data_IF_886370399624
#
_entry.id   IF_886370399624
#
_cell.length_a   1.000
_cell.length_b   1.000
_cell.length_c   1.000
_cell.angle_alpha   90.00
_cell.angle_beta   90.00
_cell.angle_gamma   90.00
#
_symmetry.space_group_name_H-M   'P 1'
#
loop_
_entity.id
_entity.type
_entity.pdbx_description
1 polymer ?
#
# COMPACT_ATOMS: atom_id res chain seq x y z
N UNK A 1 5.91 20.27 -2.10
CA UNK A 1 5.19 18.82 -2.91
C UNK A 1 4.78 18.21 -1.28
N UNK A 2 3.48 18.07 -0.93
CA UNK A 2 3.54 17.82 0.82
C UNK A 2 3.33 16.27 0.52
N UNK A 3 4.67 15.46 0.95
CA UNK A 3 4.36 14.27 1.18
C UNK A 3 2.78 13.67 2.12
N UNK A 4 2.07 12.81 1.40
CA UNK A 4 0.97 12.31 1.85
C UNK A 4 0.55 10.51 1.72
N UNK A 5 1.24 10.00 3.44
CA UNK A 5 0.86 8.64 3.75
C UNK A 5 -0.54 8.05 3.73
N UNK A 6 -0.65 6.81 2.98
CA UNK A 6 -1.55 6.48 3.10
C UNK A 6 -1.23 5.28 3.73
N UNK A 7 -2.18 4.87 5.25
CA UNK A 7 -2.49 3.48 5.58
C UNK A 7 -2.76 2.66 4.45
N UNK A 8 -2.40 1.37 4.86
CA UNK A 8 -2.08 -0.19 4.05
C UNK A 8 -3.40 -0.61 3.29
N UNK A 9 -4.93 0.38 3.98
CA UNK A 9 -6.00 0.14 3.00
C UNK A 9 -6.10 0.66 1.78
N UNK A 10 -4.97 2.12 2.22
CA UNK A 10 -5.65 3.27 1.04
C UNK A 10 -4.33 2.70 -0.31
N UNK A 11 -3.79 2.13 0.07
CA UNK A 11 -1.96 1.64 -0.23
C UNK A 11 -2.59 0.77 -2.12
N UNK A 12 -2.64 0.96 -2.87
CA UNK A 12 -2.93 0.59 -4.51
C UNK A 12 -1.90 -0.12 -4.88
N UNK A 13 -1.16 -1.27 -3.76
CA UNK A 13 0.15 -1.95 -4.14
C UNK A 13 0.13 -3.14 -5.38
N UNK A 14 0.92 -3.34 -6.05
CA UNK A 14 1.08 -4.32 -7.51
C UNK A 14 0.08 -3.93 -8.50
N UNK A 15 -1.31 -2.56 -8.39
CA UNK A 15 -1.78 -2.55 -9.46
C UNK A 15 -1.10 -2.11 -10.84
N UNK A 16 0.25 -0.69 -10.77
CA UNK A 16 0.25 -0.77 -11.98
C UNK A 16 1.35 -1.98 -12.94
N UNK A 17 1.78 -2.54 -11.54
CA UNK A 17 2.84 -3.89 -12.06
C UNK A 17 1.54 -4.88 -12.84
N UNK A 18 0.74 -5.09 -12.49
CA UNK A 18 -0.59 -5.75 -13.12
C UNK A 18 -1.40 -5.34 -14.40
N UNK A 19 -1.61 -3.37 -14.46
CA UNK A 19 -2.46 -3.53 -15.53
C UNK A 19 -1.22 -3.15 -16.58
N UNK A 20 0.50 -3.34 -16.23
CA UNK A 20 1.14 -3.27 -17.84
C UNK A 20 1.49 -4.77 -18.07
N UNK A 21 1.51 -5.58 -17.22
CA UNK A 21 1.29 -6.80 -18.00
C UNK A 21 0.46 -6.90 -18.61
N UNK A 22 -1.32 -6.66 -18.23
CA UNK A 22 -2.27 -6.90 -19.02
C UNK A 22 -2.52 -6.07 -19.85
N UNK A 23 -1.65 -5.27 -20.27
CA UNK A 23 -1.67 -4.06 -21.49
C UNK A 23 -0.54 -5.31 -22.69
N UNK A 24 0.33 -5.62 -21.97
CA UNK A 24 0.95 -6.63 -22.90
C UNK A 24 0.90 -7.90 -23.37
N UNK A 25 -0.10 -7.93 -22.51
CA UNK A 25 -0.53 -9.93 -22.41
C UNK A 25 -1.79 -9.69 -23.69
N UNK A 26 -2.34 -8.31 -23.61
CA UNK A 26 -3.78 -8.34 -24.62
C UNK A 26 -2.79 -8.28 -26.13
N UNK A 27 -2.26 -6.72 -25.87
CA UNK A 27 -1.30 -6.52 -27.21
C UNK A 27 -0.37 -7.91 -27.90
N UNK A 28 -0.09 -9.19 -27.03
CA UNK A 28 0.74 -10.15 -28.04
C UNK A 28 -0.47 -10.98 -28.34
N UNK A 29 -2.02 -10.98 -27.89
CA UNK A 29 -2.93 -11.60 -28.14
C UNK A 29 -3.33 -11.31 -29.42
N UNK A 30 -3.50 -10.05 -29.81
CA UNK A 30 -4.21 -8.78 -30.73
C UNK A 30 -3.14 -9.35 -31.72
N UNK A 31 -1.89 -9.22 -31.11
CA UNK A 31 -0.97 -9.44 -32.82
C UNK A 31 -1.22 -10.83 -33.20
N UNK A 32 -1.08 -11.86 -32.31
CA UNK A 32 -1.21 -13.46 -32.89
C UNK A 32 -2.19 -13.36 -33.64
N UNK A 33 -3.51 -12.75 -33.29
CA UNK A 33 -4.93 -13.18 -34.36
C UNK A 33 -4.51 -12.21 -35.28
N UNK A 34 -3.67 -11.14 -35.34
CA UNK A 34 -3.66 -10.22 -36.89
C UNK A 34 -2.87 -10.65 -37.87
N UNK A 35 -1.77 -12.02 -36.84
CA UNK A 35 -0.89 -12.62 -37.79
C UNK A 35 -1.15 -13.96 -38.56
N UNK A 36 -2.20 -14.38 -37.39
CA UNK A 36 -2.08 -16.65 -37.80
C UNK A 36 -3.71 -16.59 -37.23
N UNK A 37 -4.73 -15.84 -37.82
CA UNK A 37 -5.97 -15.72 -37.71
C UNK A 37 -6.61 -16.24 -35.88
N UNK A 38 -7.93 -16.40 -35.80
CA UNK A 38 -8.70 -16.58 -34.41
C UNK A 38 -8.38 -17.85 -34.05
N UNK A 39 -7.83 -18.62 -33.06
CA UNK A 39 -7.74 -20.29 -32.39
C UNK A 39 -8.24 -20.24 -31.36
N UNK A 40 -9.26 -21.21 -30.95
CA UNK A 40 -9.88 -21.72 -30.19
C UNK A 40 -9.54 -21.67 -28.68
N UNK A 41 -7.62 -22.26 -28.96
CA UNK A 41 -7.29 -22.07 -27.86
C UNK A 41 -6.89 -20.89 -27.16
N UNK A 42 -7.20 -19.76 -28.06
CA UNK A 42 -6.78 -17.90 -27.58
C UNK A 42 -7.57 -17.87 -26.94
N UNK A 43 -8.83 -18.49 -26.73
CA UNK A 43 -10.27 -18.08 -25.63
C UNK A 43 -9.48 -18.20 -24.15
N UNK A 44 -8.80 -19.18 -24.09
CA UNK A 44 -8.40 -19.47 -22.59
C UNK A 44 -7.26 -18.60 -22.09
N UNK A 45 -6.37 -17.90 -23.42
CA UNK A 45 -5.70 -17.14 -23.21
C UNK A 45 -6.10 -15.93 -22.87
N UNK A 46 -7.45 -15.35 -23.33
CA UNK A 46 -8.24 -14.56 -23.14
C UNK A 46 -8.63 -14.55 -21.88
N UNK A 47 -9.16 -15.27 -21.45
CA UNK A 47 -10.02 -15.33 -20.22
C UNK A 47 -9.05 -15.30 -18.73
N UNK A 48 -7.97 -16.20 -18.99
CA UNK A 48 -6.95 -16.45 -18.31
C UNK A 48 -6.35 -14.63 -18.13
N UNK A 49 -6.42 -14.19 -18.86
CA UNK A 49 -6.28 -12.92 -18.60
C UNK A 49 -7.07 -11.56 -18.08
N UNK A 50 -8.36 -12.08 -17.85
CA UNK A 50 -9.60 -11.53 -16.83
C UNK A 50 -9.18 -11.67 -15.16
N UNK A 51 -8.35 -12.62 -15.24
CA UNK A 51 -8.70 -13.22 -13.79
C UNK A 51 -7.70 -11.73 -12.69
N UNK A 52 -6.34 -11.59 -13.47
CA UNK A 52 -5.63 -10.19 -12.76
C UNK A 52 -6.16 -8.97 -13.03
N UNK A 53 -7.08 -8.74 -13.80
CA UNK A 53 -7.61 -7.51 -14.21
C UNK A 53 -8.86 -7.61 -13.32
N UNK A 54 -9.50 -8.42 -12.47
CA UNK A 54 -10.52 -8.67 -12.22
C UNK A 54 -10.13 -8.38 -10.63
N UNK A 55 -8.69 -8.72 -10.19
CA UNK A 55 -8.42 -8.65 -9.38
C UNK A 55 -8.25 -7.11 -9.01
N UNK A 56 -7.34 -6.52 -9.60
CA UNK A 56 -6.89 -5.39 -9.66
C UNK A 56 -8.11 -3.91 -9.55
N UNK A 57 -9.10 -4.50 -10.21
CA UNK A 57 -9.88 -3.69 -9.99
C UNK A 57 -10.43 -3.83 -8.72
N UNK A 58 -10.72 -5.03 -8.06
CA UNK A 58 -11.18 -5.43 -6.84
C UNK A 58 -10.33 -4.40 -5.30
N UNK A 59 -8.73 -4.28 -5.70
CA UNK A 59 -8.17 -3.26 -4.81
C UNK A 59 -8.43 -1.84 -5.15
N UNK A 60 -8.50 -1.80 -6.58
CA UNK A 60 -8.23 -0.27 -6.71
C UNK A 60 -9.55 0.00 -6.04
N UNK A 61 -11.02 -0.57 -6.30
CA UNK A 61 -12.27 -0.32 -5.62
C UNK A 61 -11.95 0.02 -4.35
N UNK A 62 -11.33 -1.10 -3.36
CA UNK A 62 -11.00 -1.02 -2.27
C UNK A 62 -10.38 0.12 -1.78
N UNK A 63 -9.04 0.51 -2.47
CA UNK A 63 -7.86 1.34 -2.25
C UNK A 63 -9.19 3.20 -2.42
N UNK A 64 -9.98 3.21 -3.37
CA UNK A 64 -11.05 4.39 -2.85
C UNK A 64 -12.15 4.46 -2.19
N UNK A 65 -12.66 3.57 -2.80
CA UNK A 65 -13.59 3.41 -1.24
C UNK A 65 -12.94 3.95 0.48
N UNK A 66 -11.64 3.65 0.78
CA UNK A 66 -11.22 4.13 2.23
C UNK A 66 -10.65 5.85 1.83
N UNK A 67 -10.40 5.73 0.35
CA UNK A 67 -10.19 7.04 0.56
C UNK A 67 -10.91 8.48 0.43
N UNK A 68 -12.12 7.82 -0.04
CA UNK A 68 -13.36 8.26 0.11
C UNK A 68 -13.85 8.81 1.68
N UNK A 69 -13.35 7.82 2.35
CA UNK A 69 -13.92 7.77 3.63
C UNK A 69 -12.74 8.90 4.67
N UNK A 70 -11.46 8.43 4.35
CA UNK A 70 -10.25 9.26 4.61
C UNK A 70 -11.10 11.20 4.36
N UNK A 71 -11.51 11.03 2.80
CA UNK A 71 -11.94 12.38 2.54
C UNK A 71 -12.74 13.15 3.21
N UNK A 72 -14.39 12.44 3.42
CA UNK A 72 -15.32 12.48 4.44
C UNK A 72 -14.94 13.06 5.31
N UNK A 73 -13.98 12.40 6.34
CA UNK A 73 -13.80 12.48 7.41
C UNK A 73 -13.13 13.72 7.87
N UNK A 74 -11.93 13.82 6.86
CA UNK A 74 -11.58 15.39 6.80
C UNK A 74 -12.29 16.31 6.79
N UNK A 75 -13.34 16.53 5.68
CA UNK A 75 -14.38 17.46 5.29
C UNK A 75 -15.27 17.52 6.59
N UNK A 76 -16.00 16.73 7.00
CA UNK A 76 -16.62 16.57 7.72
C UNK A 76 -16.62 16.10 9.42
N UNK A 77 -15.26 15.79 9.44
CA UNK A 77 -15.03 15.15 10.99
C UNK A 77 -14.77 16.42 11.94
N UNK A 78 -14.43 15.84 13.25
CA UNK A 78 -13.41 16.68 13.59
C UNK A 78 -12.42 16.90 13.78
N UNK A 79 -11.76 17.84 13.86
CA UNK A 79 -10.49 18.20 13.67
C UNK A 79 -9.56 18.16 15.30
N UNK A 80 -8.63 17.58 15.71
CA UNK A 80 -8.00 17.77 16.79
C UNK A 80 -6.62 17.84 16.78
N UNK A 81 -5.59 18.23 17.78
CA UNK A 81 -4.10 18.15 17.67
C UNK A 81 -4.08 17.32 18.54
N UNK A 82 -3.04 16.40 18.05
CA UNK A 82 -2.53 15.04 18.57
C UNK A 82 -0.87 15.23 18.76
N UNK A 83 -0.31 14.02 19.31
CA UNK A 83 0.97 14.21 19.49
C UNK A 83 1.39 12.61 19.73
N UNK A 84 2.19 12.34 18.84
CA UNK A 84 3.05 10.75 18.61
C UNK A 84 3.22 10.31 20.20
N UNK A 85 2.94 9.53 20.88
CA UNK A 85 3.70 9.14 22.14
C UNK A 85 4.76 7.77 21.60
N UNK A 86 3.97 6.98 21.12
CA UNK A 86 4.35 5.49 20.45
C UNK A 86 4.23 5.14 19.23
N UNK A 87 4.96 3.63 18.98
CA UNK A 87 4.87 3.27 18.12
C UNK A 87 4.64 1.62 18.40
N UNK A 88 3.23 0.80 18.01
CA UNK A 88 2.96 -0.64 17.81
C UNK A 88 3.33 -1.66 16.46
N UNK A 89 4.38 -2.12 16.68
CA UNK A 89 4.42 -3.14 15.80
C UNK A 89 3.35 -4.19 15.68
N UNK A 90 2.90 -4.94 14.82
CA UNK A 90 2.38 -6.16 14.88
C UNK A 90 2.49 -7.11 13.53
N UNK A 91 3.20 -8.13 13.64
CA UNK A 91 3.08 -8.90 12.92
C UNK A 91 1.58 -9.93 12.56
N UNK A 92 0.97 -9.28 11.79
CA UNK A 92 -0.30 -10.07 11.19
C UNK A 92 0.23 -10.87 10.10
N UNK A 93 -0.81 -12.50 10.69
CA UNK A 93 -0.17 -13.80 9.83
C UNK A 93 -1.54 -13.95 8.98
N UNK A 94 -0.76 -13.98 7.27
CA UNK A 94 -1.73 -14.09 5.95
C UNK A 94 -1.44 -15.59 5.73
N UNK A 95 -1.94 -16.65 5.12
CA UNK A 95 -2.05 -17.50 4.33
C UNK A 95 -1.85 -17.31 3.17
N UNK A 96 -0.58 -17.85 2.53
CA UNK A 96 -0.33 -17.77 0.89
C UNK A 96 -1.14 -18.81 0.75
N UNK A 97 -2.19 -18.28 -0.76
CA UNK A 97 -2.75 -18.69 -1.42
C UNK A 97 -2.08 -19.96 -2.50
N UNK A 98 -1.82 -21.47 -1.92
CA UNK A 98 -1.93 -22.47 -2.12
C UNK A 98 -1.63 -23.39 -1.88
N UNK A 99 -1.29 -24.74 -2.64
CA UNK A 99 -1.61 -25.60 -2.08
C UNK A 99 -0.73 -26.36 -0.56
N UNK A 100 1.01 -25.76 -0.72
CA UNK A 100 1.32 -25.16 0.56
C UNK A 100 1.18 -24.31 1.29
N UNK A 101 0.23 -23.99 2.56
CA UNK A 101 -0.56 -23.11 3.41
C UNK A 101 0.88 -22.63 4.37
N UNK A 102 2.04 -21.70 4.14
CA UNK A 102 3.03 -21.38 4.57
C UNK A 102 2.09 -20.30 5.01
N UNK A 103 2.18 -20.38 6.32
CA UNK A 103 2.19 -18.83 7.71
C UNK A 103 3.10 -17.89 7.11
N UNK A 104 2.34 -16.87 6.61
CA UNK A 104 3.69 -15.78 6.32
C UNK A 104 2.70 -14.52 7.05
N UNK A 105 3.54 -13.94 7.27
CA UNK A 105 3.71 -12.38 8.65
C UNK A 105 3.96 -11.17 7.70
N UNK A 106 2.55 -10.80 7.94
CA UNK A 106 2.46 -9.25 7.19
C UNK A 106 2.68 -8.02 8.05
N UNK A 107 4.14 -7.26 8.20
CA UNK A 107 3.84 -6.13 9.24
C UNK A 107 3.46 -4.94 9.45
N UNK A 108 2.61 -4.51 10.40
CA UNK A 108 2.00 -3.15 10.36
C UNK A 108 2.74 -2.32 11.19
N UNK A 109 2.46 -0.78 11.10
CA UNK A 109 3.30 -0.07 12.23
C UNK A 109 1.94 0.80 12.78
N UNK A 110 1.52 1.13 13.38
CA UNK A 110 0.85 1.64 14.29
C UNK A 110 0.70 2.79 14.92
N UNK A 111 0.97 3.90 14.81
CA UNK A 111 1.07 5.25 15.88
C UNK A 111 -0.03 5.26 16.90
N UNK A 112 0.94 5.87 18.16
CA UNK A 112 -0.34 5.83 19.27
C UNK A 112 -0.01 7.44 19.06
N UNK A 113 -1.35 7.89 19.66
CA UNK A 113 -1.32 9.69 19.20
C UNK A 113 -1.94 9.82 20.45
N UNK A 114 -1.52 10.58 21.37
CA UNK A 114 -2.33 11.17 22.56
C UNK A 114 -3.40 12.59 21.84
N UNK A 115 -4.17 12.84 22.39
CA UNK A 115 -5.48 13.70 22.10
C UNK A 115 -5.62 14.45 23.03
N UNK A 116 -5.60 15.53 22.93
CA UNK A 116 -5.84 16.74 24.08
C UNK A 116 -7.02 17.59 23.66
N UNK A 117 -7.98 16.96 24.14
CA UNK A 117 -9.35 17.92 23.92
C UNK A 117 -9.48 19.19 24.47
N UNK A 118 -9.36 20.49 23.47
CA UNK A 118 -9.71 21.49 23.75
C UNK A 118 -10.05 22.07 24.70
N UNK A 119 -11.56 21.33 24.90
CA UNK A 119 -12.71 22.65 25.85
C UNK A 119 -12.93 21.15 26.96
N UNK A 120 -12.03 20.40 26.90
CA UNK A 120 -12.47 19.39 28.26
C UNK A 120 -11.02 19.58 29.16
N UNK A 121 -9.84 19.55 28.10
CA UNK A 121 -8.17 19.30 28.69
C UNK A 121 -8.30 17.94 29.12
N UNK A 122 -8.96 17.42 29.08
CA UNK A 122 -8.78 15.56 28.86
C UNK A 122 -7.78 14.92 27.47
N UNK A 123 -7.09 14.61 28.24
CA UNK A 123 -6.15 13.58 27.35
C UNK A 123 -6.42 12.06 27.31
N UNK A 124 -6.98 11.73 25.68
CA UNK A 124 -7.21 10.43 25.09
C UNK A 124 -6.04 9.85 24.44
N UNK A 125 -6.11 8.49 24.11
CA UNK A 125 -4.97 8.37 23.56
C UNK A 125 -5.51 7.25 22.22
N UNK A 126 -5.59 7.48 21.54
CA UNK A 126 -5.82 6.62 19.90
C UNK A 126 -4.49 5.75 19.33
N UNK A 127 -5.24 5.24 18.52
CA UNK A 127 -4.60 4.34 17.53
C UNK A 127 -5.00 4.48 16.25
N UNK A 128 -3.38 4.48 15.23
CA UNK A 128 -3.76 4.76 14.27
C UNK A 128 -4.22 3.40 13.27
N UNK A 129 -4.34 4.23 12.11
CA UNK A 129 -4.68 2.77 11.21
C UNK A 129 -2.91 2.40 11.11
N UNK A 130 -2.81 0.78 10.40
CA UNK A 130 -1.63 0.46 10.13
C UNK A 130 -1.33 0.64 8.73
N UNK A 131 0.24 1.07 9.08
CA UNK A 131 1.11 1.66 7.92
C UNK A 131 2.17 0.20 7.47
N UNK A 132 2.37 0.31 6.46
CA UNK A 132 3.48 -1.12 5.50
C UNK A 132 4.46 -0.54 5.79
N UNK A 133 5.03 1.07 6.11
CA UNK A 133 6.47 1.39 5.89
C UNK A 133 6.79 2.20 7.36
N UNK A 134 8.15 2.06 8.52
CA UNK A 134 7.96 2.80 9.39
C UNK A 134 7.82 4.11 9.53
N UNK A 135 6.44 4.42 9.63
CA UNK A 135 6.48 5.91 9.12
C UNK A 135 7.04 7.39 9.96
N UNK A 136 7.16 6.50 11.44
CA UNK A 136 7.61 7.45 12.19
C UNK A 136 9.61 7.60 12.05
N UNK A 137 10.15 6.70 11.25
CA UNK A 137 11.41 7.11 11.03
C UNK A 137 12.01 8.14 10.13
N UNK A 138 10.73 8.76 9.63
CA UNK A 138 10.24 9.92 8.78
C UNK A 138 10.30 11.19 8.81
N UNK A 139 9.56 11.36 10.21
CA UNK A 139 8.51 12.20 11.31
C UNK A 139 9.74 13.06 11.42
N UNK A 140 9.85 14.43 11.35
CA UNK A 140 10.72 15.32 11.94
C UNK A 140 10.42 16.05 13.08
N UNK A 141 8.45 16.21 13.34
CA UNK A 141 8.10 15.78 14.74
C UNK A 141 7.03 15.08 15.43
N UNK A 142 6.51 15.02 16.51
CA UNK A 142 6.15 14.10 17.13
C UNK A 142 4.11 14.88 16.76
N UNK A 143 4.14 15.90 16.57
CA UNK A 143 2.98 16.73 16.23
C UNK A 143 2.42 16.56 15.32
N UNK A 144 0.88 15.94 15.36
CA UNK A 144 0.29 15.48 14.05
C UNK A 144 -1.82 16.15 14.24
N UNK A 145 -1.72 16.44 12.94
CA UNK A 145 -3.37 16.62 13.11
C UNK A 145 -4.14 14.89 13.20
N UNK A 146 -5.53 15.02 13.58
CA UNK A 146 -5.78 13.91 13.85
C UNK A 146 -7.40 14.34 13.32
N UNK A 147 -7.71 13.99 12.43
CA UNK A 147 -9.15 13.77 11.81
C UNK A 147 -9.85 12.39 12.79
N UNK A 148 -11.52 12.77 13.53
CA UNK A 148 -11.81 11.77 13.98
C UNK A 148 -12.97 11.82 13.09
N UNK A 149 -13.22 10.60 12.61
CA UNK A 149 -14.87 10.88 11.43
C UNK A 149 -16.34 10.87 12.47
N UNK A 150 -17.09 11.24 11.57
CA UNK A 150 -18.29 11.69 12.55
C UNK A 150 -19.04 10.42 13.21
N UNK A 151 -18.55 8.94 13.05
CA UNK A 151 -19.30 7.98 13.93
C UNK A 151 -18.11 7.94 15.63
N UNK A 152 -16.92 8.31 15.26
CA UNK A 152 -16.43 8.89 16.42
C UNK A 152 -15.01 7.53 16.69
N UNK A 153 -14.91 6.71 15.77
CA UNK A 153 -14.44 5.22 15.70
C UNK A 153 -13.22 5.51 15.51
N UNK A 154 -13.06 5.83 14.02
CA UNK A 154 -12.14 6.07 12.81
C UNK A 154 -11.62 7.37 12.86
N UNK A 155 -10.07 7.10 13.15
CA UNK A 155 -9.46 8.38 12.95
C UNK A 155 -7.76 8.37 12.64
N UNK A 156 -7.83 9.00 11.21
CA UNK A 156 -6.80 9.56 10.40
C UNK A 156 -5.68 10.17 10.71
N UNK A 157 -4.97 10.45 10.08
CA UNK A 157 -3.54 11.27 10.94
C UNK A 157 -3.33 11.82 9.29
N UNK A 158 -3.02 13.59 9.16
CA UNK A 158 -2.68 14.22 8.63
C UNK A 158 -1.39 15.44 9.62
N UNK A 159 -1.09 16.23 8.19
CA UNK A 159 -0.18 17.50 8.76
C UNK A 159 1.23 16.71 8.91
N UNK A 160 1.22 15.80 9.06
CA UNK A 160 2.88 14.91 9.27
C UNK A 160 4.12 16.08 9.02
N UNK A 161 4.75 16.04 9.86
CA UNK A 161 6.33 17.20 9.19
C UNK A 161 7.28 16.15 9.49
N UNK A 162 8.12 16.12 8.25
CA UNK A 162 9.08 15.33 7.55
C UNK A 162 10.40 15.91 8.43
N UNK A 163 11.29 14.55 8.13
CA UNK A 163 12.67 15.34 8.11
C UNK A 163 13.06 16.01 7.21
N UNK A 164 14.17 16.68 7.08
CA UNK A 164 14.73 17.59 6.29
C UNK A 164 15.39 16.36 5.73
N UNK A 165 16.53 16.17 6.17
CA UNK A 165 17.56 15.33 5.98
C UNK A 165 17.83 13.44 6.46
N UNK A 166 18.13 12.40 6.34
CA UNK A 166 18.12 11.30 6.38
C UNK A 166 18.64 11.29 8.17
N UNK A 167 19.82 12.28 8.31
CA UNK A 167 20.74 12.17 9.63
C UNK A 167 19.99 13.15 10.73
N UNK A 168 18.93 13.43 10.31
CA UNK A 168 17.79 14.08 11.32
C UNK A 168 17.68 13.18 12.40
N UNK A 169 17.58 13.23 13.78
CA UNK A 169 17.76 12.55 14.67
C UNK A 169 15.98 12.17 15.21
N UNK A 170 16.07 10.91 14.76
CA UNK A 170 14.78 10.21 15.42
C UNK A 170 13.64 10.93 16.17
N UNK A 171 12.35 11.06 16.56
CA UNK A 171 11.55 11.88 17.21
C UNK A 171 11.83 10.63 18.51
N UNK A 172 11.56 9.52 18.52
CA UNK A 172 11.73 8.36 19.77
C UNK A 172 12.74 7.46 19.62
N UNK A 173 13.20 7.46 21.03
CA UNK A 173 14.27 6.89 20.87
C UNK A 173 13.88 5.11 21.41
N UNK A 174 14.44 4.60 19.95
CA UNK A 174 13.82 2.93 20.03
C UNK A 174 15.40 2.64 19.78
N UNK A 175 15.60 0.99 20.27
CA UNK A 175 16.77 0.20 20.31
C UNK A 175 16.68 -0.71 18.58
N UNK A 176 17.48 0.07 17.64
CA UNK A 176 17.41 -0.41 16.25
C UNK A 176 17.45 -1.75 16.30
N UNK A 177 17.86 -2.67 17.11
CA UNK A 177 18.06 -3.83 16.91
C UNK A 177 17.16 -4.99 16.27
N UNK A 178 16.17 -4.96 15.88
CA UNK A 178 15.17 -4.97 14.56
C UNK A 178 15.34 -4.45 13.16
N UNK A 179 16.65 -3.99 13.07
CA UNK A 179 17.03 -3.41 11.52
C UNK A 179 17.26 -5.13 10.55
N UNK A 180 16.51 -5.77 10.53
CA UNK A 180 16.12 -7.07 9.63
C UNK A 180 16.50 -6.56 8.46
N UNK A 181 17.48 -6.15 7.64
CA UNK A 181 17.39 -6.44 5.96
C UNK A 181 16.60 -6.58 5.54
N UNK A 182 15.31 -5.95 4.59
CA UNK A 182 14.47 -6.59 3.64
C UNK A 182 15.23 -7.13 2.53
N UNK A 183 15.33 -8.98 3.24
CA UNK A 183 15.61 -10.03 2.19
C UNK A 183 14.64 -10.18 1.05
N UNK A 184 14.83 -9.15 -0.12
CA UNK A 184 15.18 -9.91 -1.32
C UNK A 184 13.83 -10.52 -2.02
N UNK A 185 12.24 -10.58 -1.48
CA UNK A 185 11.41 -11.30 -2.25
C UNK A 185 10.50 -10.88 -2.80
N UNK A 186 10.58 -9.32 -2.60
CA UNK A 186 9.93 -8.46 -3.62
C UNK A 186 10.89 -7.86 -4.97
N UNK A 187 12.14 -8.09 -4.67
CA UNK A 187 13.39 -7.77 -5.69
C UNK A 187 13.01 -8.85 -6.39
N UNK A 188 13.18 -10.16 -6.00
CA UNK A 188 13.24 -11.24 -6.74
C UNK A 188 12.33 -11.33 -7.79
N UNK A 189 11.13 -11.04 -7.27
CA UNK A 189 9.54 -11.17 -7.82
C UNK A 189 9.47 -9.90 -8.70
N UNK A 190 10.04 -9.02 -8.71
CA UNK A 190 10.14 -7.89 -9.51
C UNK A 190 11.45 -8.13 -11.10
N UNK A 191 12.51 -8.88 -10.47
CA UNK A 191 13.14 -9.06 -11.49
C UNK A 191 12.53 -10.21 -12.34
N UNK A 192 12.34 -11.08 -11.88
CA UNK A 192 11.93 -11.75 -12.37
C UNK A 192 10.20 -11.85 -13.67
N UNK A 193 9.34 -10.79 -13.20
CA UNK A 193 8.65 -9.80 -13.91
C UNK A 193 9.05 -8.98 -14.87
N UNK A 194 10.35 -8.34 -14.56
CA UNK A 194 10.77 -7.67 -15.44
C UNK A 194 11.50 -8.81 -16.90
N UNK A 195 11.68 -9.78 -16.56
CA UNK A 195 12.31 -10.72 -17.16
C UNK A 195 11.28 -10.95 -18.20
N UNK A 196 10.11 -11.37 -17.36
CA UNK A 196 9.02 -12.33 -18.20
C UNK A 196 8.70 -10.90 -19.36
N UNK A 197 8.30 -9.81 -18.67
CA UNK A 197 7.70 -8.74 -19.90
C UNK A 197 8.78 -8.39 -20.81
N UNK A 198 9.95 -8.66 -20.76
CA UNK A 198 11.10 -8.30 -21.28
C UNK A 198 11.11 -9.24 -22.75
N UNK A 199 10.48 -10.78 -22.34
CA UNK A 199 10.80 -11.77 -23.34
C UNK A 199 9.16 -11.98 -24.18
N UNK A 200 8.47 -11.63 -23.08
CA UNK A 200 7.08 -11.12 -23.96
C UNK A 200 7.18 -10.02 -25.22
N UNK A 201 7.47 -8.79 -25.01
CA UNK A 201 8.21 -7.75 -25.78
C UNK A 201 8.37 -8.57 -27.05
N UNK A 202 10.26 -9.31 -26.50
CA UNK A 202 11.06 -9.58 -27.37
C UNK A 202 9.96 -10.85 -28.52
N UNK A 203 9.06 -11.59 -27.70
CA UNK A 203 8.31 -12.68 -28.40
C UNK A 203 7.74 -12.01 -29.82
N UNK A 204 7.06 -10.21 -29.39
CA UNK A 204 6.14 -9.68 -29.72
C UNK A 204 6.80 -9.26 -31.10
N UNK A 205 8.34 -8.48 -31.15
CA UNK A 205 8.72 -8.43 -31.97
C UNK A 205 9.58 -8.83 -33.02
N UNK A 206 9.85 -10.70 -32.18
CA UNK A 206 10.48 -11.45 -33.30
C UNK A 206 9.44 -12.67 -33.79
N UNK A 207 8.07 -12.77 -33.63
CA UNK A 207 7.53 -12.72 -34.21
C UNK A 207 6.73 -12.06 -35.46
N UNK A 208 7.21 -10.53 -35.65
CA UNK A 208 6.68 -9.52 -36.40
C UNK A 208 7.72 -9.40 -38.02
#
# INVERSE_FOLDING_TARGET
MRRVIRPAEEEMGGVLSTALFSAVWYCAICGTILKSGFQISMFLFLVAGLLPLCQTVNIVRRALFYRKQRTDAIAFGNRCRGRIVGVTRQDVPYYSSGEHRRLRYRRYYYLEVEMTDPDTGISTRIRSQGYRRPVHRYLGSDRVTVYTDRSGWKHYLEDFQWKEHKNDPDIFDYPREFEEVHLESGRLSQIIFVVILLLMILNVFIQR
#
